data_IF_070307423727
#
_entry.id   IF_070307423727
#
_cell.length_a   1.000
_cell.length_b   1.000
_cell.length_c   1.000
_cell.angle_alpha   90.00
_cell.angle_beta   90.00
_cell.angle_gamma   90.00
#
_symmetry.space_group_name_H-M   'P 1'
#
loop_
_entity.id
_entity.type
_entity.pdbx_description
1 polymer ?
#
# COMPACT_ATOMS: atom_id res chain seq x y z
N UNK A 1 2.66 26.82 0.80
CA UNK A 1 2.65 25.55 1.50
C UNK A 1 1.92 24.74 0.39
N UNK A 2 3.36 23.93 0.11
CA UNK A 2 2.82 23.04 -0.48
C UNK A 2 2.01 21.38 0.21
N UNK A 3 2.34 21.01 0.93
CA UNK A 3 1.15 20.00 1.85
C UNK A 3 -0.13 20.26 2.15
N UNK A 4 -0.30 21.70 1.76
CA UNK A 4 -2.15 21.69 1.97
C UNK A 4 -2.97 21.35 0.73
N UNK A 5 -2.31 21.79 -0.45
CA UNK A 5 -3.01 22.04 -1.54
C UNK A 5 -2.62 20.32 -2.14
N UNK A 6 -1.64 19.27 -1.78
CA UNK A 6 -1.80 18.10 -1.92
C UNK A 6 -2.65 17.26 -0.97
N UNK A 7 -2.92 18.06 0.09
CA UNK A 7 -4.24 16.95 0.79
C UNK A 7 -5.59 17.67 0.80
N UNK A 8 -5.61 18.55 0.22
CA UNK A 8 -7.15 18.91 -0.40
C UNK A 8 -7.64 18.40 -2.43
N UNK A 9 -6.43 17.89 -2.61
CA UNK A 9 -6.32 17.32 -4.11
C UNK A 9 -6.79 15.45 -3.54
N UNK A 10 -5.72 15.07 -2.55
CA UNK A 10 -6.30 13.99 -2.36
C UNK A 10 -7.48 13.55 -1.07
N UNK A 11 -7.84 14.28 -0.22
CA UNK A 11 -9.34 14.52 0.06
C UNK A 11 -10.52 14.60 -1.20
N UNK A 12 -10.36 15.60 -2.02
CA UNK A 12 -11.24 15.88 -2.90
C UNK A 12 -11.36 14.06 -4.00
N UNK A 13 -10.10 13.75 -3.73
CA UNK A 13 -10.45 12.54 -4.48
C UNK A 13 -10.67 11.61 -3.37
N UNK A 14 -10.38 11.07 -2.35
CA UNK A 14 -11.62 10.22 -1.23
C UNK A 14 -12.94 10.15 -1.27
N UNK A 15 -13.61 11.60 -1.06
CA UNK A 15 -15.35 12.03 -1.62
C UNK A 15 -15.21 11.09 -3.11
N UNK A 16 -14.62 11.41 -3.95
CA UNK A 16 -15.35 11.05 -5.40
C UNK A 16 -15.35 9.48 -5.44
N UNK A 17 -14.38 8.98 -5.04
CA UNK A 17 -13.84 7.82 -5.46
C UNK A 17 -15.31 6.57 -3.99
N UNK A 18 -15.49 7.53 -3.33
CA UNK A 18 -16.67 6.57 -2.10
C UNK A 18 -17.84 6.68 -3.39
N UNK A 19 -18.11 7.52 -4.00
CA UNK A 19 -19.43 7.65 -4.55
C UNK A 19 -19.65 7.23 -6.19
N UNK A 20 -18.60 7.75 -6.70
CA UNK A 20 -18.19 7.41 -8.25
C UNK A 20 -17.29 6.29 -8.58
N UNK A 21 -17.42 5.75 -9.46
CA UNK A 21 -16.41 4.40 -10.01
C UNK A 21 -15.06 5.21 -10.52
N UNK A 22 -14.18 4.72 -10.33
CA UNK A 22 -12.36 5.05 -10.83
C UNK A 22 -12.80 5.26 -12.11
N UNK A 23 -13.07 4.77 -12.68
CA UNK A 23 -13.35 4.85 -14.63
C UNK A 23 -14.05 6.06 -14.69
N UNK A 24 -14.88 6.24 -14.20
CA UNK A 24 -15.48 7.82 -14.41
C UNK A 24 -15.18 9.11 -13.85
N UNK A 25 -14.42 8.52 -12.64
CA UNK A 25 -13.58 10.01 -12.02
C UNK A 25 -12.50 10.57 -13.58
N UNK A 26 -12.51 11.98 -13.51
CA UNK A 26 -11.72 12.75 -14.18
C UNK A 26 -11.05 13.45 -13.77
N UNK A 27 -9.83 14.02 -13.91
CA UNK A 27 -9.10 14.87 -13.70
C UNK A 27 -9.63 16.60 -13.27
N UNK A 28 -10.42 16.65 -14.28
CA UNK A 28 -11.65 17.82 -14.17
C UNK A 28 -12.32 17.51 -13.11
N UNK A 29 -12.89 16.68 -12.84
CA UNK A 29 -13.60 16.41 -11.21
C UNK A 29 -12.88 16.31 -10.04
N UNK A 30 -11.95 15.89 -10.27
CA UNK A 30 -10.50 16.41 -9.21
C UNK A 30 -10.47 17.80 -8.98
N UNK A 31 -10.11 18.60 -9.65
CA UNK A 31 -9.61 19.85 -9.77
C UNK A 31 -10.83 20.36 -9.17
N UNK A 32 -12.07 20.31 -9.83
CA UNK A 32 -13.28 20.92 -9.53
C UNK A 32 -13.19 20.62 -7.81
N UNK A 33 -13.77 19.74 -7.37
CA UNK A 33 -13.83 19.22 -6.21
C UNK A 33 -12.81 19.88 -4.98
N UNK A 34 -11.40 19.85 -5.25
CA UNK A 34 -10.54 20.71 -4.84
C UNK A 34 -10.35 22.09 -4.90
N UNK A 35 -11.09 22.48 -5.64
CA UNK A 35 -11.09 24.10 -6.02
C UNK A 35 -9.65 24.58 -6.26
N UNK A 36 -8.76 23.61 -6.82
CA UNK A 36 -7.39 23.95 -7.39
C UNK A 36 -7.77 24.43 -9.20
N UNK A 37 -6.62 25.18 -9.46
CA UNK A 37 -6.71 25.10 -10.65
C UNK A 37 -5.41 24.27 -12.05
N UNK A 38 -6.17 24.22 -13.38
CA UNK A 38 -5.36 23.06 -13.86
C UNK A 38 -4.02 23.00 -13.26
N UNK A 39 -2.78 23.89 -13.69
CA UNK A 39 -1.73 24.46 -13.55
C UNK A 39 -1.17 23.75 -12.00
N UNK A 40 -1.89 23.81 -10.77
CA UNK A 40 -1.70 23.73 -9.42
C UNK A 40 -1.89 22.44 -9.47
N UNK A 41 -3.06 21.39 -10.07
CA UNK A 41 -2.89 20.03 -9.86
C UNK A 41 -1.65 19.33 -10.58
N UNK A 42 -1.46 19.55 -11.80
CA UNK A 42 -0.58 19.16 -12.58
C UNK A 42 1.29 19.60 -12.02
N UNK A 43 1.29 20.28 -11.26
CA UNK A 43 2.62 20.42 -10.00
C UNK A 43 2.60 19.32 -9.02
N UNK A 44 1.47 18.86 -8.56
CA UNK A 44 1.78 17.82 -8.03
C UNK A 44 1.39 16.34 -7.99
N UNK A 45 0.57 16.16 -9.35
CA UNK A 45 0.03 14.84 -9.92
C UNK A 45 -0.13 14.99 -11.44
N UNK A 46 0.18 13.57 -12.28
CA UNK A 46 0.74 13.81 -13.31
C UNK A 46 -1.19 13.15 -13.90
N UNK A 47 -1.78 12.78 -13.30
CA UNK A 47 -3.10 11.55 -13.06
C UNK A 47 -3.80 11.40 -12.58
N UNK A 48 -5.09 10.82 -12.51
CA UNK A 48 -5.81 10.66 -11.10
C UNK A 48 -5.34 9.07 -10.73
N UNK A 49 -4.71 8.13 -11.09
CA UNK A 49 -3.41 7.08 -10.96
C UNK A 49 -2.82 7.91 -9.69
N UNK A 50 -1.60 8.78 -10.00
CA UNK A 50 -0.79 9.19 -8.97
C UNK A 50 -1.47 9.76 -7.67
N UNK A 51 -2.91 9.94 -7.80
CA UNK A 51 -3.70 10.59 -6.51
C UNK A 51 -4.24 9.44 -6.21
N UNK A 52 -5.01 8.40 -6.66
CA UNK A 52 -5.10 7.48 -6.04
C UNK A 52 -3.85 6.70 -5.21
N UNK A 53 -2.75 6.29 -6.00
CA UNK A 53 -1.53 5.50 -5.13
C UNK A 53 -0.89 6.21 -4.23
N UNK A 54 -0.65 8.01 -4.58
CA UNK A 54 -0.41 9.03 -3.08
C UNK A 54 -1.06 8.66 -2.04
N UNK A 55 -2.89 8.78 -2.19
CA UNK A 55 -3.48 8.24 -1.13
C UNK A 55 -3.15 7.13 -0.37
N UNK A 56 -3.02 6.17 -0.92
CA UNK A 56 -3.27 5.17 -0.20
C UNK A 56 -1.60 4.41 0.22
N UNK A 57 -0.73 5.32 -0.25
CA UNK A 57 0.50 5.27 0.08
C UNK A 57 0.23 6.07 1.40
N UNK A 58 -0.04 7.05 1.75
CA UNK A 58 -0.29 7.90 3.30
C UNK A 58 -0.76 6.49 3.87
N UNK A 59 -1.60 6.21 3.87
CA UNK A 59 -2.08 4.59 4.71
C UNK A 59 -0.95 3.84 5.06
N UNK A 60 -0.37 3.27 3.69
CA UNK A 60 1.11 2.03 4.27
C UNK A 60 1.98 2.95 4.95
N UNK A 61 2.24 4.08 5.07
CA UNK A 61 3.44 4.78 5.32
C UNK A 61 3.20 5.23 7.02
N UNK A 62 1.86 5.30 7.02
CA UNK A 62 1.03 5.06 8.49
C UNK A 62 1.40 3.97 9.27
N UNK A 63 1.06 2.82 8.85
CA UNK A 63 0.81 1.81 9.06
C UNK A 63 2.24 1.21 9.52
N UNK A 64 3.27 1.19 8.17
CA UNK A 64 4.90 0.83 8.40
C UNK A 64 5.58 1.73 9.21
N UNK A 65 4.96 2.79 10.06
CA UNK A 65 6.00 3.48 11.09
C UNK A 65 5.47 2.35 12.27
N UNK A 66 6.94 2.44 12.99
CA UNK A 66 7.07 1.48 13.93
C UNK A 66 6.27 1.25 15.28
N UNK A 67 6.02 2.82 15.50
CA UNK A 67 4.99 3.49 16.73
C UNK A 67 3.47 2.86 16.26
N UNK A 68 3.00 1.84 15.20
CA UNK A 68 1.87 1.28 14.92
C UNK A 68 1.67 0.32 14.44
N UNK A 69 2.66 -0.49 14.16
CA UNK A 69 3.38 -1.90 14.09
C UNK A 69 4.36 -2.44 14.41
N UNK A 70 4.30 -3.25 15.44
CA UNK A 70 5.30 -3.74 16.20
C UNK A 70 6.44 -5.14 14.91
N UNK A 71 5.60 -5.59 14.51
CA UNK A 71 5.78 -6.38 13.59
C UNK A 71 5.33 -6.89 12.15
N UNK A 72 5.38 -7.37 11.22
CA UNK A 72 5.05 -7.48 9.48
C UNK A 72 3.71 -7.98 9.70
N UNK A 73 3.52 -9.05 11.38
CA UNK A 73 2.38 -9.65 11.09
C UNK A 73 0.99 -8.74 11.89
N UNK A 74 1.22 -7.71 12.46
CA UNK A 74 0.60 -6.68 12.92
C UNK A 74 0.21 -5.94 11.89
N UNK A 75 1.39 -5.25 11.13
CA UNK A 75 0.89 -4.79 9.74
C UNK A 75 0.35 -5.21 8.96
N UNK A 76 0.30 -6.64 8.46
CA UNK A 76 -0.88 -7.70 7.81
C UNK A 76 -2.46 -7.29 8.42
N UNK A 77 -2.18 -7.39 9.78
CA UNK A 77 -3.53 -7.18 10.31
C UNK A 77 -4.66 -5.37 10.26
N UNK A 78 -3.35 -4.60 10.55
CA UNK A 78 -4.00 -3.43 10.36
C UNK A 78 -4.34 -2.74 9.12
N UNK A 79 -3.68 -3.08 7.88
CA UNK A 79 -4.06 -3.19 6.79
C UNK A 79 -4.93 -3.82 5.78
N UNK A 80 -5.38 -5.09 6.36
CA UNK A 80 -6.56 -5.86 6.23
C UNK A 80 -7.41 -5.11 6.76
N UNK A 81 -7.55 -5.09 8.13
CA UNK A 81 -8.45 -4.16 8.93
C UNK A 81 -8.64 -3.18 8.14
N UNK A 82 -8.00 -2.16 7.47
CA UNK A 82 -8.19 -0.81 6.79
C UNK A 82 -8.99 -1.24 5.45
N UNK A 83 -8.67 -2.39 5.08
CA UNK A 83 -9.28 -2.75 4.00
C UNK A 83 -10.65 -2.89 3.76
N UNK A 84 -10.84 -3.68 4.78
CA UNK A 84 -12.09 -4.31 5.35
C UNK A 84 -13.29 -3.27 5.40
N UNK A 85 -12.79 -2.26 5.90
CA UNK A 85 -13.27 -0.89 6.65
C UNK A 85 -13.92 0.17 5.45
N UNK A 86 -12.77 -0.09 4.20
CA UNK A 86 -13.34 0.82 3.50
C UNK A 86 -13.25 0.23 2.22
N UNK A 87 -13.79 -1.08 2.12
CA UNK A 87 -14.04 -1.85 0.72
C UNK A 87 -14.37 -1.37 -0.48
N UNK A 88 -15.48 -0.76 -0.10
CA UNK A 88 -16.10 0.16 -1.48
C UNK A 88 -15.03 0.75 -2.43
N UNK A 89 -14.07 1.85 -1.40
CA UNK A 89 -12.75 2.06 -2.15
C UNK A 89 -11.83 1.61 -2.65
N UNK A 90 -11.50 0.93 -1.81
CA UNK A 90 -10.24 -0.65 -2.47
C UNK A 90 -10.78 -1.55 -3.44
N UNK A 91 -11.75 -1.95 -3.57
CA UNK A 91 -12.56 -2.66 -4.51
C UNK A 91 -12.57 -1.77 -6.16
N UNK A 92 -12.81 -0.35 -5.97
CA UNK A 92 -13.10 0.52 -7.26
C UNK A 92 -11.14 0.89 -7.66
N UNK A 93 -10.64 0.91 -6.73
CA UNK A 93 -8.72 1.12 -6.84
C UNK A 93 -8.32 0.02 -7.40
N UNK A 94 -8.81 -1.64 -7.18
CA UNK A 94 -8.24 -2.65 -7.66
C UNK A 94 -8.92 -2.83 -9.19
N UNK A 95 -10.10 -2.46 -9.45
CA UNK A 95 -10.73 -1.91 -11.12
C UNK A 95 -9.74 -1.18 -11.80
N UNK A 96 -8.67 -0.35 -11.17
CA UNK A 96 -7.76 0.43 -11.93
C UNK A 96 -6.69 -0.79 -13.30
N UNK A 97 -6.58 -0.63 -14.20
CA UNK A 97 -5.47 -1.34 -15.25
C UNK A 97 -4.55 -0.51 -16.06
N UNK A 98 -4.00 -0.76 -16.37
CA UNK A 98 -3.06 -0.32 -17.01
C UNK A 98 -1.24 -0.57 -16.05
N UNK A 99 -0.17 -0.13 -16.61
CA UNK A 99 0.84 0.25 -15.70
C UNK A 99 0.68 0.78 -14.61
N UNK A 100 0.32 2.09 -14.67
CA UNK A 100 -0.10 2.40 -13.47
C UNK A 100 -1.34 2.32 -12.20
N UNK A 101 -1.84 0.84 -12.50
CA UNK A 101 -2.83 0.36 -11.68
C UNK A 101 -2.39 0.57 -10.42
N UNK A 102 -3.57 0.07 -9.31
CA UNK A 102 -3.54 0.01 -8.23
C UNK A 102 -2.69 -1.30 -7.54
N UNK A 103 -2.61 -2.36 -8.54
CA UNK A 103 -1.95 -3.26 -8.28
C UNK A 103 -0.62 -3.51 -8.34
N UNK A 104 -0.14 -2.72 -9.63
CA UNK A 104 1.42 -2.38 -9.87
C UNK A 104 1.68 -1.55 -8.88
N UNK A 105 1.10 -0.35 -7.90
CA UNK A 105 1.72 -0.02 -7.34
C UNK A 105 1.66 -0.66 -5.95
N UNK A 106 0.97 -1.32 -5.35
CA UNK A 106 1.04 -2.38 -4.21
C UNK A 106 2.46 -3.07 -4.37
N UNK A 107 1.94 -3.91 -5.74
CA UNK A 107 3.42 -4.38 -5.83
C UNK A 107 4.54 -3.64 -5.61
N UNK A 108 4.94 -2.52 -6.27
CA UNK A 108 6.11 -1.85 -6.27
C UNK A 108 6.79 -1.21 -5.19
N UNK A 109 5.38 -0.31 -3.83
CA UNK A 109 5.75 -0.25 -2.79
C UNK A 109 6.26 -0.88 -2.08
N UNK A 110 5.75 -2.37 -2.37
CA UNK A 110 5.71 -3.94 -1.32
C UNK A 110 7.24 -3.84 -1.36
N UNK A 111 7.87 -4.10 -2.77
CA UNK A 111 9.17 -4.65 -3.24
C UNK A 111 10.16 -3.24 -2.65
N UNK A 112 10.09 -2.30 -3.49
CA UNK A 112 10.75 -1.32 -2.63
C UNK A 112 11.18 -0.87 -0.98
N UNK A 113 10.01 -1.45 -0.67
CA UNK A 113 10.20 -1.84 0.66
C UNK A 113 10.77 -2.46 1.69
N UNK A 114 10.96 -3.68 0.74
CA UNK A 114 11.18 -4.84 1.28
C UNK A 114 12.83 -4.48 1.47
N UNK A 115 13.05 -4.22 -0.24
CA UNK A 115 14.45 -3.75 -0.80
C UNK A 115 15.21 -2.82 0.49
N UNK A 116 14.45 -1.23 0.51
CA UNK A 116 15.36 -0.82 1.69
C UNK A 116 15.35 -0.92 2.89
N UNK A 117 14.69 -1.93 3.56
CA UNK A 117 14.77 -2.17 4.93
C UNK A 117 15.80 -3.97 4.89
N UNK A 118 15.42 -4.47 4.04
CA UNK A 118 17.40 -5.59 3.66
C UNK A 118 18.50 -5.06 3.55
N UNK A 119 17.80 -3.73 3.12
CA UNK A 119 19.50 -2.99 2.61
C UNK A 119 20.32 -2.33 3.88
N UNK A 120 19.24 -1.66 4.70
CA UNK A 120 19.76 -0.68 5.90
C UNK A 120 19.86 -1.49 6.59
N UNK A 121 19.48 -3.26 6.90
CA UNK A 121 19.87 -3.97 7.82
C UNK A 121 21.44 -5.01 7.13
N UNK A 122 21.75 -4.71 6.00
CA UNK A 122 22.62 -5.58 5.22
C UNK A 122 24.17 -4.75 4.97
N UNK A 123 23.94 -3.64 5.67
CA UNK A 123 25.57 -2.66 4.70
C UNK A 123 25.33 -2.12 3.46
N UNK A 124 24.09 -1.97 3.78
CA UNK A 124 23.78 -1.87 1.67
C UNK A 124 23.79 -2.52 0.70
N UNK A 125 23.60 -4.03 1.24
CA UNK A 125 23.43 -5.26 0.13
C UNK A 125 22.30 -5.56 0.24
N UNK A 126 21.84 -6.09 -0.92
CA UNK A 126 20.41 -5.77 -1.46
C UNK A 126 20.05 -7.45 -2.00
N UNK A 127 19.65 -8.37 -1.85
CA UNK A 127 18.52 -9.47 -2.18
C UNK A 127 19.47 -10.29 -3.07
N UNK A 128 20.26 -11.55 -2.37
CA UNK A 128 20.44 -12.67 -3.59
C UNK A 128 19.63 -12.69 -4.70
N UNK A 129 19.98 -13.05 -5.65
CA UNK A 129 19.05 -13.58 -6.84
C UNK A 129 18.01 -14.73 -6.36
N UNK A 130 18.12 -15.79 -5.66
CA UNK A 130 17.28 -16.68 -4.66
C UNK A 130 16.39 -15.76 -4.43
N UNK A 131 16.58 -14.75 -3.16
CA UNK A 131 15.52 -14.21 -2.12
C UNK A 131 14.64 -12.91 -3.15
N UNK A 132 15.28 -12.23 -4.32
CA UNK A 132 15.10 -11.85 -5.01
C UNK A 132 13.60 -12.24 -5.87
N UNK A 133 13.73 -13.38 -6.10
CA UNK A 133 12.88 -14.33 -6.68
C UNK A 133 11.64 -14.53 -5.55
N UNK A 134 11.92 -14.37 -4.55
CA UNK A 134 10.70 -15.32 -3.13
C UNK A 134 10.41 -13.83 -3.18
N UNK A 135 11.14 -12.91 -3.06
CA UNK A 135 10.45 -11.53 -2.66
C UNK A 135 9.46 -11.13 -3.86
N UNK A 136 10.03 -11.29 -5.25
CA UNK A 136 9.14 -10.93 -6.02
C UNK A 136 7.71 -11.58 -6.39
N UNK A 137 7.78 -13.24 -5.86
CA UNK A 137 6.72 -14.27 -5.73
C UNK A 137 5.33 -13.54 -4.48
N UNK A 138 6.19 -13.19 -3.51
CA UNK A 138 5.82 -12.94 -1.97
C UNK A 138 4.97 -11.88 -2.59
N UNK A 139 5.16 -10.75 -3.45
CA UNK A 139 4.93 -9.42 -3.46
C UNK A 139 4.05 -9.38 -4.32
N UNK A 140 3.95 -9.99 -5.06
CA UNK A 140 2.93 -10.50 -6.30
C UNK A 140 1.47 -11.67 -5.74
N UNK A 141 2.00 -12.21 -4.49
CA UNK A 141 0.64 -13.18 -3.53
C UNK A 141 0.40 -11.86 -3.19
N UNK A 142 0.48 -10.53 -2.19
CA UNK A 142 0.52 -9.92 -0.98
C UNK A 142 -1.15 -9.23 -2.53
N UNK A 143 -0.80 -9.04 -3.80
CA UNK A 143 -1.36 -8.26 -4.37
C UNK A 143 -2.45 -9.00 -5.35
N UNK A 144 -2.57 -10.19 -4.83
CA UNK A 144 -3.47 -11.60 -5.57
C UNK A 144 -4.52 -11.33 -4.19
N UNK A 145 -4.01 -11.35 -2.92
CA UNK A 145 -4.79 -11.60 -1.35
C UNK A 145 -5.63 -10.37 -1.49
N UNK A 146 -4.93 -9.13 -1.82
CA UNK A 146 -5.85 -7.67 -1.36
C UNK A 146 -6.97 -7.84 -2.24
N UNK A 147 -6.64 -8.05 -3.81
CA UNK A 147 -7.82 -7.88 -4.71
C UNK A 147 -8.52 -8.98 -4.35
N UNK A 148 -7.89 -10.58 -3.84
CA UNK A 148 -9.36 -11.28 -3.89
C UNK A 148 -10.63 -10.62 -2.32
N UNK A 149 -9.60 -10.07 -1.24
CA UNK A 149 -10.03 -9.49 -0.17
C UNK A 149 -11.00 -8.58 -0.86
N UNK A 150 -10.83 -7.45 -1.57
CA UNK A 150 -11.51 -6.68 -2.18
C UNK A 150 -12.98 -7.65 -3.38
N UNK A 151 -12.53 -8.24 -4.04
CA UNK A 151 -13.70 -9.19 -4.44
C UNK A 151 -14.37 -10.05 -3.47
N UNK A 152 -14.20 -9.67 -1.87
CA UNK A 152 -14.93 -10.87 -1.44
C UNK A 152 -15.00 -12.48 -1.16
N UNK A 153 -14.00 -12.68 -1.39
CA UNK A 153 -13.80 -13.96 -2.06
C UNK A 153 -13.24 -14.89 -0.68
N UNK A 154 -12.18 -14.16 0.44
CA UNK A 154 -12.41 -14.74 1.75
C UNK A 154 -13.54 -14.11 2.56
N UNK A 155 -13.94 -15.05 3.49
CA UNK A 155 -14.63 -15.04 4.76
C UNK A 155 -13.75 -15.24 5.65
N UNK A 156 -12.84 -14.68 5.98
CA UNK A 156 -11.82 -14.70 7.59
C UNK A 156 -11.25 -13.22 7.92
N UNK A 157 -11.38 -13.27 9.09
CA UNK A 157 -11.05 -12.02 9.87
C UNK A 157 -9.64 -11.83 9.64
N UNK A 158 -9.01 -10.62 10.07
CA UNK A 158 -8.01 -9.66 9.49
C UNK A 158 -6.55 -10.46 10.72
N UNK A 159 -6.93 -11.19 11.18
CA UNK A 159 -6.10 -11.66 12.15
C UNK A 159 -5.49 -13.32 11.73
N UNK A 160 -6.54 -14.00 11.05
CA UNK A 160 -6.10 -15.14 10.33
C UNK A 160 -5.57 -15.06 9.32
N UNK A 161 -5.82 -13.98 8.80
CA UNK A 161 -5.37 -13.57 7.54
C UNK A 161 -3.96 -13.03 7.52
N UNK A 162 -3.75 -12.32 8.39
CA UNK A 162 -2.34 -11.87 9.17
C UNK A 162 -1.58 -13.21 9.34
N UNK A 163 -1.69 -13.69 10.13
CA UNK A 163 -1.39 -15.23 10.29
C UNK A 163 -0.59 -16.17 9.16
N UNK A 164 -1.86 -16.70 7.99
CA UNK A 164 -1.48 -16.59 6.87
C UNK A 164 -0.32 -16.01 5.67
N UNK A 165 -0.48 -14.72 6.01
CA UNK A 165 0.60 -13.69 5.01
C UNK A 165 2.00 -14.17 5.80
N UNK A 166 1.56 -14.32 7.28
CA UNK A 166 3.07 -14.11 7.93
C UNK A 166 4.10 -15.04 7.94
N UNK A 167 3.23 -15.82 7.89
CA UNK A 167 3.66 -17.82 7.41
C UNK A 167 4.05 -17.54 6.12
N UNK A 168 3.84 -17.22 5.43
CA UNK A 168 4.41 -17.17 3.51
C UNK A 168 5.05 -16.30 3.25
N UNK A 169 5.62 -15.27 4.68
CA UNK A 169 6.82 -14.36 4.02
C UNK A 169 8.08 -14.88 3.74
N UNK A 170 9.11 -14.67 3.13
CA UNK A 170 10.34 -15.65 3.14
C UNK A 170 10.97 -15.01 4.26
N UNK A 171 11.61 -16.12 4.63
CA UNK A 171 12.31 -16.38 5.94
C UNK A 171 13.56 -14.86 5.83
N UNK A 172 13.94 -14.72 5.42
CA UNK A 172 15.56 -13.34 4.83
C UNK A 172 14.44 -12.60 5.20
N UNK A 173 13.06 -11.95 4.54
CA UNK A 173 12.62 -10.95 5.28
C UNK A 173 12.09 -10.99 6.96
N UNK A 174 11.22 -11.90 7.26
CA UNK A 174 11.37 -12.09 8.73
C UNK A 174 12.77 -11.51 9.71
N UNK A 175 13.47 -11.84 8.98
CA UNK A 175 14.84 -11.67 9.98
C UNK A 175 15.28 -10.20 9.72
N UNK A 176 14.90 -9.95 8.41
CA UNK A 176 15.49 -8.38 8.32
C UNK A 176 14.42 -7.22 8.80
N UNK A 177 13.06 -7.42 8.71
CA UNK A 177 11.96 -6.44 9.09
C UNK A 177 11.68 -6.44 10.13
N UNK A 178 11.71 -7.13 10.99
CA UNK A 178 11.93 -6.84 12.61
C UNK A 178 12.94 -7.80 13.22
N UNK A 179 14.11 -7.41 12.91
CA UNK A 179 15.11 -8.65 14.05
C UNK A 179 14.14 -8.81 15.23
N UNK A 180 14.35 -9.76 15.79
CA UNK A 180 14.14 -9.73 16.92
C UNK A 180 14.81 -9.39 17.97
N UNK A 181 13.91 -8.30 19.30
CA UNK A 181 15.03 -7.45 19.96
C UNK A 181 15.88 -9.04 20.86
N UNK A 182 16.64 -8.71 20.38
CA UNK A 182 17.29 -10.06 21.47
C UNK A 182 16.58 -9.78 22.84
N UNK A 183 16.43 -11.18 23.27
CA UNK A 183 16.15 -10.77 24.24
C UNK A 183 16.77 -10.68 25.50
N UNK A 184 17.05 -9.09 25.76
CA UNK A 184 18.15 -9.07 26.91
C UNK A 184 17.55 -9.73 27.90
N UNK A 185 18.90 -11.06 27.86
CA UNK A 185 19.28 -11.54 29.08
C UNK A 185 20.06 -11.12 29.75
N UNK A 186 19.01 -10.79 31.29
CA UNK A 186 19.98 -10.22 31.95
C UNK A 186 19.71 -10.85 33.43
#
# INVERSE_FOLDING_TARGET
>A
MPGRTMHAILAAFNRLITETDFQKISVEMIMKEAEVSRSTFYRYFKDKYEVMNANYKNVLDYYVAPERSKNYRDLCCHLFEYGQKHLKIFKRAMESTGFNSFNNFIYEYSYQTALAITRANRNGEGFTPVEELQVDVFCNGICAVYRNMACQRYEIDASTAADALYEMMPESLKHDWWPEEEASQG
#
